data_IF_362325383235
#
_entry.id   IF_362325383235
#
_cell.length_a   1.000
_cell.length_b   1.000
_cell.length_c   1.000
_cell.angle_alpha   90.00
_cell.angle_beta   90.00
_cell.angle_gamma   90.00
#
_symmetry.space_group_name_H-M   'P 1'
#
loop_
_entity.id
_entity.type
_entity.pdbx_description
1 polymer ?
#
# COMPACT_ATOMS: atom_id res chain seq x y z
N UNK A 1 24.02 -15.29 -5.26
CA UNK A 1 22.90 -15.41 -5.08
C UNK A 1 22.49 -14.04 -5.69
N UNK A 2 21.16 -14.34 -6.09
CA UNK A 2 20.05 -13.33 -7.27
C UNK A 2 19.37 -12.40 -6.11
N UNK A 3 19.93 -11.10 -6.59
CA UNK A 3 19.30 -9.35 -6.44
C UNK A 3 17.58 -9.17 -7.16
N UNK A 4 17.23 -8.81 -6.26
CA UNK A 4 15.76 -8.66 -6.44
C UNK A 4 15.87 -6.81 -5.88
N UNK A 5 15.84 -6.73 -6.68
CA UNK A 5 15.70 -4.82 -6.55
C UNK A 5 14.14 -4.42 -6.91
N UNK A 6 13.15 -4.10 -5.33
CA UNK A 6 12.18 -3.55 -4.83
C UNK A 6 11.89 -1.83 -5.26
N UNK A 7 10.94 -1.36 -6.13
CA UNK A 7 10.83 -0.28 -5.94
C UNK A 7 9.32 -0.30 -5.76
N UNK A 8 9.14 1.15 -5.38
CA UNK A 8 7.60 1.70 -4.93
C UNK A 8 7.59 2.62 -4.22
N UNK A 9 6.94 3.83 -4.02
CA UNK A 9 6.54 4.65 -2.75
C UNK A 9 5.82 5.90 -2.58
N UNK A 10 5.69 6.50 -2.39
CA UNK A 10 5.66 8.01 -2.21
C UNK A 10 4.34 8.08 -1.54
N UNK A 11 3.33 6.74 -1.06
CA UNK A 11 2.05 6.12 -0.15
C UNK A 11 2.63 4.55 0.51
N UNK A 12 1.68 4.35 1.84
CA UNK A 12 1.60 3.23 2.17
C UNK A 12 1.45 2.46 0.87
N UNK A 13 0.36 2.38 0.05
CA UNK A 13 0.07 1.74 -0.57
C UNK A 13 0.98 1.13 -1.46
N UNK A 14 1.94 2.09 -1.38
CA UNK A 14 2.96 1.27 -2.48
C UNK A 14 4.11 0.83 -2.08
N UNK A 15 4.35 1.15 -0.59
CA UNK A 15 5.59 0.76 0.23
C UNK A 15 4.80 -0.54 1.17
N UNK A 16 3.99 -0.67 2.12
CA UNK A 16 3.73 -1.77 2.53
C UNK A 16 3.62 -2.85 1.90
N UNK A 17 3.17 -3.14 0.43
CA UNK A 17 3.21 -4.50 0.09
C UNK A 17 4.59 -5.12 -0.44
N UNK A 18 5.71 -4.44 -0.50
CA UNK A 18 6.38 -4.54 -0.62
C UNK A 18 7.62 -5.12 0.46
N UNK A 19 7.21 -4.51 1.34
CA UNK A 19 7.79 -4.74 2.86
C UNK A 19 7.36 -6.06 2.58
N UNK A 20 6.14 -6.25 2.86
CA UNK A 20 5.48 -8.10 3.10
C UNK A 20 6.44 -9.21 1.90
N UNK A 21 6.92 -8.55 1.11
CA UNK A 21 7.47 -9.59 0.57
C UNK A 21 8.67 -9.85 0.77
N UNK A 22 9.10 -8.81 1.42
CA UNK A 22 10.85 -9.92 2.06
C UNK A 22 11.59 -10.52 2.65
N UNK A 23 10.34 -10.82 3.20
CA UNK A 23 10.51 -11.80 4.32
C UNK A 23 10.65 -13.39 3.29
N UNK A 24 9.70 -13.43 2.57
CA UNK A 24 9.24 -14.76 1.60
C UNK A 24 10.84 -14.51 0.69
N UNK A 25 11.21 -13.18 0.13
CA UNK A 25 11.96 -13.26 -1.11
C UNK A 25 13.47 -14.09 0.08
N UNK A 26 13.71 -13.34 0.82
CA UNK A 26 14.92 -13.38 1.93
C UNK A 26 14.74 -15.37 2.23
N UNK A 27 13.76 -16.08 2.49
CA UNK A 27 13.53 -17.19 3.01
C UNK A 27 13.60 -17.93 1.80
N UNK A 28 13.46 -17.68 0.70
CA UNK A 28 13.89 -18.03 -1.19
C UNK A 28 15.20 -17.95 -1.35
N UNK A 29 16.47 -17.06 -0.56
CA UNK A 29 17.78 -17.10 -0.55
C UNK A 29 18.09 -15.91 -1.50
N UNK A 30 16.98 -15.17 -2.19
CA UNK A 30 17.14 -13.93 -2.53
C UNK A 30 17.84 -12.74 -1.79
N UNK A 31 18.92 -11.48 -2.09
CA UNK A 31 19.08 -11.06 -2.05
C UNK A 31 18.14 -9.64 -1.79
N UNK A 32 17.70 -8.82 -1.24
CA UNK A 32 16.72 -7.54 -1.53
C UNK A 32 17.43 -6.03 -1.28
N UNK A 33 17.43 -5.50 -2.40
CA UNK A 33 17.36 -4.39 -2.48
C UNK A 33 16.11 -3.08 -2.70
N UNK A 34 16.87 -2.18 -1.98
CA UNK A 34 14.97 -1.43 -2.54
C UNK A 34 15.71 -0.09 -2.77
N UNK A 35 14.98 0.32 -3.77
CA UNK A 35 14.97 1.68 -4.60
C UNK A 35 13.92 2.47 -4.08
N UNK A 36 14.37 3.47 -3.70
CA UNK A 36 13.32 4.72 -3.70
C UNK A 36 13.44 6.39 -3.80
N UNK A 37 12.85 7.27 -3.33
CA UNK A 37 13.11 8.71 -3.67
C UNK A 37 13.87 9.18 -2.84
N UNK A 38 14.61 10.29 -3.33
CA UNK A 38 15.62 11.06 -1.73
C UNK A 38 14.93 11.60 -1.26
N UNK A 39 15.84 11.99 0.10
CA UNK A 39 15.09 12.75 1.05
C UNK A 39 14.19 12.03 2.19
N UNK A 40 13.84 13.01 3.20
CA UNK A 40 12.75 11.92 4.16
C UNK A 40 11.67 11.44 3.58
N UNK A 41 11.23 10.00 3.06
CA UNK A 41 10.48 9.54 2.45
C UNK A 41 9.67 8.26 3.17
N UNK A 42 8.65 7.76 2.59
CA UNK A 42 7.89 6.96 4.20
C UNK A 42 8.94 5.61 3.47
N UNK A 43 9.49 5.18 2.16
CA UNK A 43 9.94 4.19 1.78
C UNK A 43 10.96 3.92 2.68
N UNK A 44 11.75 4.64 2.65
CA UNK A 44 12.98 5.57 3.50
C UNK A 44 12.80 4.72 5.05
N UNK A 45 12.36 5.62 5.40
CA UNK A 45 11.58 5.03 6.79
C UNK A 45 11.18 4.16 7.06
N UNK A 46 10.18 3.30 6.16
CA UNK A 46 9.83 2.21 6.53
C UNK A 46 11.09 0.80 6.21
N UNK A 47 11.97 1.37 5.29
CA UNK A 47 13.14 0.01 5.28
C UNK A 47 14.12 0.24 5.76
N UNK A 48 14.55 1.35 6.30
CA UNK A 48 15.66 1.48 7.39
C UNK A 48 15.58 0.47 8.86
N UNK A 49 14.61 0.18 9.33
CA UNK A 49 14.72 -0.55 10.73
C UNK A 49 14.56 -2.18 9.84
N UNK A 50 14.98 -2.09 8.36
CA UNK A 50 14.95 -3.60 7.86
C UNK A 50 16.55 -3.87 7.91
N UNK A 51 16.95 -3.10 7.89
CA UNK A 51 18.55 -3.50 7.34
C UNK A 51 18.54 -4.03 6.16
N UNK A 52 18.01 -3.68 5.37
CA UNK A 52 18.42 -4.03 3.63
C UNK A 52 18.98 -2.94 2.72
N UNK A 53 19.48 -2.96 2.21
CA UNK A 53 20.55 -2.23 1.09
C UNK A 53 19.33 -1.06 0.69
N UNK A 54 19.25 0.73 0.77
CA UNK A 54 18.83 1.22 0.19
C UNK A 54 18.98 2.07 -0.96
N UNK A 55 19.03 2.02 -1.91
CA UNK A 55 19.49 3.35 -3.00
C UNK A 55 18.43 4.23 -3.05
N UNK A 56 18.34 5.86 -3.60
CA UNK A 56 17.86 6.77 -3.51
C UNK A 56 18.42 7.03 -5.34
N UNK A 57 17.01 7.71 -5.74
CA UNK A 57 16.64 8.59 -6.53
C UNK A 57 15.87 9.75 -6.70
N UNK A 58 16.71 10.78 -7.48
CA UNK A 58 15.85 12.14 -7.64
C UNK A 58 14.50 11.61 -8.34
N UNK A 59 13.80 11.96 -7.98
CA UNK A 59 11.68 12.05 -8.06
C UNK A 59 10.86 12.91 -7.61
N UNK A 60 10.13 13.10 -8.66
CA UNK A 60 9.13 14.45 -8.52
C UNK A 60 7.66 14.31 -8.68
N UNK A 61 7.06 13.91 -8.07
CA UNK A 61 5.36 13.77 -7.96
C UNK A 61 4.48 14.52 -8.71
N UNK A 62 4.34 14.18 -9.84
CA UNK A 62 3.00 15.35 -10.49
C UNK A 62 2.07 15.84 -9.57
N UNK A 63 1.82 17.17 -9.89
CA UNK A 63 1.09 18.18 -9.10
C UNK A 63 -0.38 18.30 -9.69
N UNK A 64 -1.23 17.45 -9.66
CA UNK A 64 -2.81 18.15 -10.30
C UNK A 64 -3.60 19.24 -9.97
N UNK A 65 -3.86 20.32 -10.90
CA UNK A 65 -3.76 21.34 -10.83
C UNK A 65 -3.50 22.56 -11.50
N UNK A 66 -3.86 23.92 -12.07
CA UNK A 66 -3.57 24.53 -12.87
C UNK A 66 -2.78 26.07 -11.67
N UNK A 67 -2.42 26.02 -10.65
CA UNK A 67 -1.74 26.58 -9.52
C UNK A 67 -0.34 26.98 -10.20
N UNK A 68 0.04 27.85 -9.73
CA UNK A 68 1.50 28.52 -10.46
C UNK A 68 2.51 27.69 -9.77
N UNK A 69 2.31 27.06 -8.81
CA UNK A 69 3.37 26.24 -7.60
C UNK A 69 2.81 25.07 -8.77
N UNK A 70 2.01 24.67 -8.82
CA UNK A 70 1.98 23.21 -9.69
C UNK A 70 2.41 23.36 -11.01
N UNK A 71 2.32 24.41 -11.91
CA UNK A 71 2.84 24.31 -13.27
C UNK A 71 4.34 24.33 -13.14
N UNK A 72 5.15 25.24 -12.16
CA UNK A 72 6.42 25.41 -12.00
C UNK A 72 7.45 23.77 -11.74
N UNK A 73 6.32 22.71 -10.53
CA UNK A 73 6.84 21.53 -10.40
C UNK A 73 6.86 20.86 -11.36
N UNK A 74 5.78 21.11 -11.81
CA UNK A 74 5.78 19.71 -13.37
C UNK A 74 6.47 20.48 -14.52
N UNK A 75 7.29 21.18 -14.82
CA UNK A 75 7.78 21.89 -15.64
C UNK A 75 9.31 21.33 -15.43
N UNK A 76 9.33 21.09 -14.02
CA UNK A 76 10.68 20.34 -14.19
C UNK A 76 10.98 18.84 -13.80
N UNK A 77 9.79 17.96 -14.42
CA UNK A 77 9.34 16.67 -14.58
C UNK A 77 10.33 16.28 -15.26
N UNK A 78 10.31 16.66 -16.90
CA UNK A 78 11.23 15.80 -18.05
C UNK A 78 12.92 16.08 -18.04
N UNK A 79 13.19 17.12 -16.85
CA UNK A 79 14.41 17.54 -16.64
C UNK A 79 15.15 16.23 -15.21
N UNK A 80 13.96 15.98 -14.50
CA UNK A 80 14.57 15.58 -12.97
C UNK A 80 14.09 13.80 -13.59
N UNK A 81 13.08 13.65 -14.69
CA UNK A 81 12.89 12.83 -14.71
C UNK A 81 14.54 11.88 -15.83
N UNK A 82 14.89 12.82 -16.55
CA UNK A 82 15.74 12.09 -17.46
C UNK A 82 17.12 12.03 -16.96
N UNK A 83 17.08 12.62 -15.97
CA UNK A 83 18.41 12.78 -14.68
C UNK A 83 18.06 11.72 -13.75
N UNK A 84 16.90 10.79 -13.79
CA UNK A 84 16.65 10.01 -12.83
C UNK A 84 16.72 8.11 -13.44
N UNK A 85 16.31 8.40 -14.93
CA UNK A 85 16.91 7.64 -15.67
C UNK A 85 18.08 7.07 -15.95
N UNK A 86 18.78 8.22 -16.10
CA UNK A 86 20.37 8.18 -16.21
C UNK A 86 21.26 7.50 -14.88
N UNK A 87 20.72 7.90 -13.62
CA UNK A 87 20.92 7.74 -12.56
C UNK A 87 20.70 6.30 -12.41
N UNK A 88 19.02 5.68 -12.40
CA UNK A 88 18.64 4.63 -12.25
C UNK A 88 19.49 3.95 -13.37
N UNK A 89 19.68 3.76 -14.93
CA UNK A 89 21.35 2.82 -15.59
C UNK A 89 22.16 2.57 -14.80
N UNK A 90 22.71 4.12 -14.35
CA UNK A 90 24.36 3.37 -13.62
C UNK A 90 23.87 2.78 -12.39
N UNK A 91 23.29 2.73 -11.45
CA UNK A 91 22.48 1.89 -10.31
C UNK A 91 22.21 0.62 -10.84
N UNK A 92 21.62 0.44 -11.81
CA UNK A 92 21.29 -0.63 -12.56
C UNK A 92 22.44 -1.69 -12.68
N UNK A 93 23.35 -1.35 -13.21
CA UNK A 93 24.83 -1.57 -13.65
C UNK A 93 25.63 -1.79 -12.66
N UNK A 94 25.37 -1.53 -11.60
CA UNK A 94 26.43 -1.53 -10.31
C UNK A 94 26.02 -3.17 -9.55
N UNK A 95 24.39 -2.77 -9.28
CA UNK A 95 23.88 -3.85 -8.08
C UNK A 95 23.54 -5.35 -9.47
N UNK A 96 23.45 -4.97 -10.43
CA UNK A 96 23.06 -5.94 -11.40
C UNK A 96 22.17 -7.23 -10.90
N UNK A 97 20.84 -6.80 -11.08
CA UNK A 97 19.95 -7.53 -10.17
C UNK A 97 19.01 -8.34 -11.36
N UNK A 98 18.95 -9.49 -10.84
CA UNK A 98 18.20 -10.62 -11.39
C UNK A 98 16.70 -10.03 -11.93
N UNK A 99 15.94 -9.25 -11.25
CA UNK A 99 14.99 -9.04 -11.54
C UNK A 99 14.55 -7.24 -10.81
N UNK A 100 13.92 -6.59 -11.50
CA UNK A 100 13.25 -5.40 -10.77
C UNK A 100 11.24 -5.83 -10.92
N UNK A 101 11.16 -5.68 -9.32
CA UNK A 101 10.04 -5.71 -8.69
C UNK A 101 9.55 -4.05 -8.89
N UNK A 102 8.56 -3.81 -9.32
CA UNK A 102 7.67 -2.27 -9.32
C UNK A 102 6.29 -2.31 -8.93
N UNK A 103 6.27 -1.96 -7.75
CA UNK A 103 4.61 -1.73 -6.75
C UNK A 103 3.82 -0.71 -7.82
N UNK A 104 4.81 0.20 -8.74
CA UNK A 104 3.99 1.64 -8.98
C UNK A 104 4.63 2.77 -8.15
N UNK A 105 3.69 3.90 -8.67
CA UNK A 105 3.85 5.32 -8.26
C UNK A 105 4.74 5.53 -9.07
N UNK A 106 4.93 7.09 -8.82
CA UNK A 106 5.97 8.13 -9.28
C UNK A 106 7.24 7.43 -9.28
N UNK A 107 7.85 7.25 -7.98
CA UNK A 107 9.05 6.18 -7.74
C UNK A 107 9.58 5.54 -8.24
N UNK A 108 8.74 4.42 -8.79
CA UNK A 108 9.10 3.05 -10.07
C UNK A 108 9.22 3.59 -10.99
N UNK A 109 8.92 5.14 -11.51
CA UNK A 109 8.67 5.04 -12.76
C UNK A 109 9.94 5.55 -13.70
N UNK A 110 11.55 5.90 -12.84
CA UNK A 110 13.07 5.78 -13.36
C UNK A 110 13.48 4.60 -13.46
N UNK A 111 12.94 3.35 -12.45
CA UNK A 111 13.60 2.28 -13.16
C UNK A 111 12.80 1.19 -13.86
N UNK A 112 11.34 1.57 -14.40
CA UNK A 112 10.63 1.03 -14.97
C UNK A 112 11.19 1.06 -16.64
N UNK A 113 11.70 2.87 -16.71
CA UNK A 113 12.25 2.97 -17.94
C UNK A 113 13.82 2.50 -18.52
N UNK A 114 14.38 2.71 -16.91
CA UNK A 114 15.96 2.14 -17.26
C UNK A 114 16.21 0.68 -16.97
N UNK A 115 15.13 -0.01 -17.08
CA UNK A 115 15.25 -1.89 -16.63
C UNK A 115 16.00 -2.64 -18.17
N UNK A 116 15.63 -2.02 -19.32
CA UNK A 116 16.80 -2.66 -20.56
C UNK A 116 16.52 -3.98 -20.25
N UNK A 117 17.36 -4.67 -20.47
CA UNK A 117 17.00 -6.45 -20.46
C UNK A 117 17.03 -7.27 -19.26
N UNK A 118 17.06 -6.35 -17.99
CA UNK A 118 16.46 -7.28 -16.22
C UNK A 118 14.72 -7.25 -16.86
N UNK A 119 14.97 -8.31 -16.48
CA UNK A 119 13.37 -8.63 -15.96
C UNK A 119 13.16 -8.29 -15.27
N UNK A 120 11.27 -7.13 -15.69
CA UNK A 120 11.02 -6.18 -14.62
C UNK A 120 8.99 -7.16 -14.57
N UNK A 121 8.82 -7.13 -13.33
CA UNK A 121 7.60 -7.55 -12.91
C UNK A 121 6.81 -5.87 -12.41
N UNK A 122 5.75 -5.91 -12.87
CA UNK A 122 4.85 -4.71 -12.22
C UNK A 122 3.94 -5.51 -11.64
N UNK A 123 3.07 -4.51 -10.28
CA UNK A 123 2.32 -5.10 -9.32
C UNK A 123 1.33 -4.60 -9.32
N UNK A 124 0.06 -4.27 -9.61
CA UNK A 124 -1.06 -2.80 -9.50
C UNK A 124 -2.07 -3.47 -8.80
N UNK A 125 -2.35 -2.86 -7.55
CA UNK A 125 -3.55 -2.98 -5.90
C UNK A 125 -4.99 -2.35 -6.64
N UNK A 126 -5.06 -1.13 -7.37
CA UNK A 126 -5.93 -1.29 -7.82
C UNK A 126 -7.10 -1.77 -8.86
N UNK A 127 -8.11 -1.53 -8.95
CA UNK A 127 -9.22 -1.81 -10.12
C UNK A 127 -8.38 -1.38 -11.78
N UNK A 128 -7.61 -0.45 -11.46
CA UNK A 128 -7.01 0.53 -13.30
C UNK A 128 -5.62 0.59 -12.74
N UNK A 129 -5.05 0.61 -13.82
CA UNK A 129 -3.53 1.10 -14.12
C UNK A 129 -3.47 2.08 -13.31
N UNK A 130 -2.16 2.00 -12.49
CA UNK A 130 -1.64 3.74 -12.40
C UNK A 130 -0.86 4.10 -13.61
N UNK A 131 -0.69 5.10 -14.22
CA UNK A 131 0.43 5.64 -14.90
C UNK A 131 1.80 5.03 -15.09
N UNK A 132 2.78 4.48 -13.70
CA UNK A 132 3.64 3.85 -13.90
C UNK A 132 3.22 2.47 -14.50
N UNK A 133 2.86 1.58 -14.02
CA UNK A 133 2.23 0.37 -14.04
C UNK A 133 1.71 0.36 -16.08
N UNK A 134 1.17 1.37 -16.50
CA UNK A 134 0.82 1.47 -17.55
C UNK A 134 1.97 1.42 -18.51
N UNK A 135 2.86 2.49 -18.00
CA UNK A 135 4.54 2.34 -18.98
C UNK A 135 5.22 1.20 -18.80
N UNK A 136 5.30 0.39 -17.32
CA UNK A 136 5.99 -0.40 -17.13
C UNK A 136 5.26 -1.85 -18.10
N UNK A 137 4.15 -2.00 -18.35
CA UNK A 137 3.35 -2.60 -19.62
C UNK A 137 3.75 -2.27 -20.55
N UNK A 138 3.89 -1.05 -20.98
CA UNK A 138 4.26 -0.93 -22.78
C UNK A 138 5.39 -0.96 -22.86
N UNK A 139 6.28 -1.41 -21.55
CA UNK A 139 8.15 -1.67 -21.45
C UNK A 139 8.08 -3.26 -21.49
N UNK A 140 7.25 -4.00 -21.76
CA UNK A 140 7.48 -5.09 -21.33
C UNK A 140 7.37 -5.96 -20.28
N UNK A 141 7.01 -4.93 -19.34
CA UNK A 141 6.73 -5.91 -18.27
C UNK A 141 5.36 -6.67 -17.77
N UNK A 142 5.54 -7.89 -17.02
CA UNK A 142 5.01 -8.72 -16.47
C UNK A 142 4.07 -7.95 -15.65
N UNK A 143 2.56 -8.26 -16.01
CA UNK A 143 1.37 -7.44 -14.99
C UNK A 143 1.12 -8.36 -13.81
N UNK A 144 1.15 -8.18 -12.32
CA UNK A 144 0.23 -8.78 -11.19
C UNK A 144 -0.43 -7.86 -10.98
N UNK A 145 -1.60 -8.28 -10.45
CA UNK A 145 -2.86 -7.32 -10.46
C UNK A 145 -3.56 -8.43 -9.06
N UNK A 146 -3.92 -7.41 -8.08
CA UNK A 146 -5.17 -7.71 -6.94
C UNK A 146 -6.28 -8.42 -6.96
N UNK A 147 -7.17 -8.13 -8.35
CA UNK A 147 -8.23 -8.35 -8.82
C UNK A 147 -8.34 -8.91 -10.44
N UNK A 148 -9.34 -10.19 -10.34
CA UNK A 148 -9.04 -11.00 -11.36
C UNK A 148 -9.77 -10.53 -12.50
N UNK A 149 -10.79 -8.79 -12.11
CA UNK A 149 -11.08 -7.71 -13.32
C UNK A 149 -10.07 -7.08 -14.15
N UNK A 150 -9.19 -6.95 -13.23
CA UNK A 150 -7.92 -6.14 -14.12
C UNK A 150 -7.39 -7.10 -14.97
N UNK A 151 -7.23 -6.59 -16.32
CA UNK A 151 -5.75 -7.59 -17.04
C UNK A 151 -4.46 -7.65 -16.69
N UNK A 152 -4.40 -9.27 -15.85
CA UNK A 152 -2.66 -9.17 -15.68
C UNK A 152 -2.88 -10.83 -14.96
N UNK A 153 -2.19 -11.22 -14.25
CA UNK A 153 -2.21 -12.15 -13.50
C UNK A 153 -2.94 -11.92 -11.84
N UNK A 154 -3.73 -12.87 -12.07
CA UNK A 154 -4.22 -12.36 -10.58
C UNK A 154 -3.58 -13.05 -9.09
N UNK A 155 -2.69 -12.23 -9.02
CA UNK A 155 -2.08 -13.19 -7.63
C UNK A 155 -2.44 -11.94 -6.02
N UNK A 156 -3.27 -11.32 -5.69
CA UNK A 156 -3.64 -10.20 -4.46
C UNK A 156 -2.64 -9.24 -4.56
N UNK A 157 -3.03 -8.89 -3.04
CA UNK A 157 -2.22 -7.54 -2.60
C UNK A 157 -1.07 -8.62 -1.36
N UNK A 158 0.32 -8.31 -1.44
CA UNK A 158 1.00 -8.94 -0.88
C UNK A 158 0.72 -8.22 0.72
N UNK A 159 0.59 -9.37 1.84
CA UNK A 159 0.29 -8.23 3.29
C UNK A 159 1.17 -8.94 4.08
N UNK A 160 1.46 -8.11 5.01
CA UNK A 160 2.59 -8.43 6.68
C UNK A 160 2.27 -9.66 7.41
N UNK A 161 2.88 -10.76 7.39
CA UNK A 161 2.44 -11.44 7.93
C UNK A 161 2.23 -11.29 9.71
N UNK A 162 3.01 -10.24 10.22
CA UNK A 162 2.81 -9.98 11.52
C UNK A 162 0.68 -9.24 12.14
N UNK A 163 0.49 -8.93 11.06
CA UNK A 163 -1.25 -8.66 10.94
C UNK A 163 -1.86 -10.18 11.49
N UNK A 164 -1.51 -10.93 11.40
CA UNK A 164 -2.01 -12.48 11.73
C UNK A 164 -1.62 -13.09 12.98
N UNK A 165 -0.59 -12.24 13.26
CA UNK A 165 0.28 -12.85 14.68
C UNK A 165 -0.69 -12.21 16.79
N UNK A 166 -1.28 -11.46 16.55
CA UNK A 166 -1.12 -10.76 17.65
C UNK A 166 -2.92 -11.61 18.06
N UNK A 167 -2.46 -11.26 19.77
CA UNK A 167 -3.68 -11.71 20.48
C UNK A 167 -4.33 -10.38 20.95
N UNK A 168 -5.66 -10.70 21.10
CA UNK A 168 -6.52 -9.59 21.32
C UNK A 168 -5.94 -9.28 22.90
N UNK A 169 -5.95 -9.95 23.72
CA UNK A 169 -5.97 -9.42 24.87
C UNK A 169 -5.10 -9.27 25.47
N UNK A 170 -3.65 -9.62 24.54
CA UNK A 170 -1.85 -9.32 25.29
C UNK A 170 -1.97 -7.57 24.24
N UNK A 171 -2.80 -7.48 23.32
CA UNK A 171 -3.14 -6.15 22.64
C UNK A 171 -3.89 -5.08 23.37
N UNK A 172 -4.69 -5.57 23.85
CA UNK A 172 -5.23 -4.77 24.82
C UNK A 172 -4.88 -4.08 26.05
N UNK A 173 -3.84 -4.73 26.70
CA UNK A 173 -3.21 -4.96 27.55
C UNK A 173 -2.26 -3.52 27.22
N UNK A 174 -1.35 -3.61 26.21
CA UNK A 174 -0.40 -2.92 25.48
C UNK A 174 -1.21 -1.60 25.57
N UNK A 175 -2.37 -1.21 25.29
CA UNK A 175 -3.27 -0.06 24.94
C UNK A 175 -3.68 0.08 25.70
N UNK A 176 -3.59 -0.23 26.87
CA UNK A 176 -4.69 0.06 28.47
C UNK A 176 -6.15 0.18 27.63
N UNK A 177 -6.58 -0.81 27.13
CA UNK A 177 -8.53 -0.85 26.70
C UNK A 177 -8.65 -1.68 27.60
N UNK A 178 -9.72 -1.90 28.29
CA UNK A 178 -10.44 -2.73 29.35
C UNK A 178 -10.55 -3.66 28.49
N UNK A 179 -10.86 -5.31 28.71
CA UNK A 179 -11.18 -6.94 28.44
C UNK A 179 -12.89 -6.56 27.29
N UNK A 180 -13.33 -5.94 27.97
CA UNK A 180 -14.80 -5.65 27.86
C UNK A 180 -15.36 -4.83 27.43
N UNK A 181 -14.40 -3.45 26.70
CA UNK A 181 -14.72 -2.77 26.15
C UNK A 181 -15.03 -2.69 24.48
N UNK A 182 -15.84 -2.54 24.22
CA UNK A 182 -15.94 -2.73 22.47
C UNK A 182 -15.13 -1.35 21.43
N UNK A 183 -14.53 -1.73 20.86
CA UNK A 183 -13.37 -1.27 20.27
C UNK A 183 -13.47 -0.72 18.73
N UNK A 184 -13.67 0.90 18.52
CA UNK A 184 -13.54 1.13 17.34
C UNK A 184 -12.43 1.80 16.62
N UNK A 185 -11.97 1.01 15.75
CA UNK A 185 -10.46 1.56 15.18
C UNK A 185 -10.99 2.68 13.89
N UNK A 186 -10.55 3.68 13.98
CA UNK A 186 -10.56 4.72 13.14
C UNK A 186 -9.43 4.85 12.28
N UNK A 187 -9.36 5.15 11.24
CA UNK A 187 -8.09 5.43 10.02
C UNK A 187 -8.56 5.93 8.93
N UNK A 188 -7.69 7.05 8.77
CA UNK A 188 -7.81 7.98 7.19
C UNK A 188 -6.39 7.44 6.03
N UNK A 189 -5.94 6.57 6.16
CA UNK A 189 -4.54 5.88 5.54
C UNK A 189 -3.28 7.30 6.35
N UNK A 190 -2.13 7.00 5.73
CA UNK A 190 -0.90 7.75 6.09
C UNK A 190 -0.88 9.01 6.04
N UNK A 191 -1.49 9.51 5.27
CA UNK A 191 -1.78 11.24 4.81
C UNK A 191 -3.32 11.75 6.28
N UNK A 192 -3.73 10.60 6.57
CA UNK A 192 -4.76 11.01 7.43
C UNK A 192 -6.39 11.84 6.43
N UNK A 193 -7.21 11.88 6.94
CA UNK A 193 -8.46 12.25 6.09
C UNK A 193 -9.18 13.39 7.05
N UNK A 194 -9.18 14.56 6.74
CA UNK A 194 -9.65 15.52 7.33
C UNK A 194 -11.41 15.59 7.27
N UNK A 195 -11.77 15.01 6.48
CA UNK A 195 -13.05 15.26 6.19
C UNK A 195 -14.01 13.79 7.55
N UNK A 196 -13.02 12.63 7.01
CA UNK A 196 -13.21 11.40 8.26
C UNK A 196 -13.29 11.76 9.99
N UNK A 197 -11.76 12.94 10.08
CA UNK A 197 -11.11 13.02 11.11
C UNK A 197 -12.74 13.92 11.87
N UNK A 198 -12.60 14.91 11.59
CA UNK A 198 -13.96 15.61 11.58
C UNK A 198 -15.46 15.20 12.01
N UNK A 199 -15.82 14.54 11.12
CA UNK A 199 -16.75 13.69 11.46
C UNK A 199 -17.14 12.90 12.81
N UNK A 200 -16.03 11.79 12.30
CA UNK A 200 -15.83 11.07 13.82
C UNK A 200 -15.69 11.74 15.37
N UNK A 201 -14.99 13.67 15.52
CA UNK A 201 -14.76 14.10 16.61
C UNK A 201 -16.54 15.26 16.65
N UNK A 202 -16.86 15.39 15.46
CA UNK A 202 -18.24 15.55 15.60
C UNK A 202 -19.40 15.02 16.05
N UNK A 203 -18.57 13.51 16.01
CA UNK A 203 -20.29 12.67 16.85
C UNK A 203 -18.98 12.10 18.05
N UNK A 204 -18.00 12.29 18.60
CA UNK A 204 -17.40 11.43 19.47
C UNK A 204 -18.09 11.71 20.81
N UNK A 205 -19.16 12.13 21.05
CA UNK A 205 -19.78 12.01 22.72
C UNK A 205 -20.44 11.05 22.17
N UNK A 206 -21.27 10.75 21.06
CA UNK A 206 -21.93 9.73 20.55
C UNK A 206 -21.42 8.11 20.77
N UNK A 207 -20.60 8.43 19.71
CA UNK A 207 -19.27 6.95 19.85
C UNK A 207 -18.98 6.51 20.84
N UNK A 208 -18.26 7.30 21.91
CA UNK A 208 -17.49 6.93 23.43
C UNK A 208 -18.74 6.48 24.24
N UNK A 209 -19.98 6.55 24.26
CA UNK A 209 -20.92 5.74 24.70
C UNK A 209 -21.03 4.32 24.86
N UNK A 210 -20.26 3.87 23.20
CA UNK A 210 -20.71 2.25 23.17
C UNK A 210 -19.05 1.91 22.68
N UNK A 211 -18.10 2.61 22.37
CA UNK A 211 -16.81 2.57 22.26
C UNK A 211 -15.65 2.83 22.71
N UNK A 212 -15.23 2.21 22.75
CA UNK A 212 -13.26 3.06 23.27
C UNK A 212 -13.00 3.26 21.44
N UNK A 213 -12.96 4.38 21.57
CA UNK A 213 -12.52 4.86 20.12
C UNK A 213 -11.32 4.94 19.81
N UNK A 214 -10.22 4.40 18.85
CA UNK A 214 -8.68 4.06 18.95
C UNK A 214 -9.14 5.07 17.22
N UNK A 215 -8.28 6.72 17.11
CA UNK A 215 -8.39 7.35 16.47
C UNK A 215 -6.73 7.56 15.47
N UNK A 216 -6.87 6.88 14.22
CA UNK A 216 -5.54 7.27 13.66
C UNK A 216 -5.80 8.58 12.92
N UNK A 217 -5.33 9.50 13.28
CA UNK A 217 -5.58 11.01 12.93
C UNK A 217 -4.46 11.49 11.42
N UNK A 218 -3.33 10.27 11.34
CA UNK A 218 -2.90 10.53 10.08
C UNK A 218 -1.91 12.26 9.80
N UNK A 219 -2.75 12.67 9.93
CA UNK A 219 -2.31 14.52 9.48
C UNK A 219 -1.66 14.90 10.25
N UNK A 220 0.10 15.80 10.51
CA UNK A 220 0.59 16.73 11.14
C UNK A 220 -0.28 17.72 11.73
N UNK A 221 -0.75 18.51 10.81
CA UNK A 221 -1.28 19.57 10.80
C UNK A 221 -2.77 19.47 11.54
N UNK A 222 -3.46 18.19 12.11
CA UNK A 222 -4.60 17.82 12.76
C UNK A 222 -4.28 17.97 14.15
N UNK A 223 -5.35 18.58 14.51
CA UNK A 223 -5.36 18.28 16.30
C UNK A 223 -6.82 18.45 16.93
N UNK A 224 -6.72 16.66 17.53
CA UNK A 224 -7.75 15.97 17.74
C UNK A 224 -8.15 16.31 19.28
N UNK A 225 -8.86 16.25 19.67
CA UNK A 225 -9.37 16.51 20.99
C UNK A 225 -8.43 15.65 22.18
N UNK A 226 -8.40 16.06 23.02
CA UNK A 226 -7.68 15.15 23.95
C UNK A 226 -7.94 13.71 24.31
N UNK A 227 -7.14 12.65 24.81
CA UNK A 227 -7.27 11.86 25.03
C UNK A 227 -7.94 11.71 26.30
N UNK A 228 -9.08 10.71 26.52
CA UNK A 228 -9.66 10.36 27.74
C UNK A 228 -9.69 8.84 27.45
N UNK A 229 -10.18 8.18 28.39
CA UNK A 229 -10.20 6.41 28.67
C UNK A 229 -11.23 5.71 27.26
N UNK A 230 -12.05 6.68 27.32
CA UNK A 230 -12.95 5.77 25.81
C UNK A 230 -12.43 6.56 24.41
N UNK A 231 -11.08 7.69 24.60
CA UNK A 231 -11.10 8.25 23.00
C UNK A 231 -9.61 8.33 23.42
N UNK A 232 -8.55 7.82 22.41
CA UNK A 232 -7.01 7.37 22.27
C UNK A 232 -7.00 7.52 21.08
N UNK A 233 -6.71 9.18 20.80
CA UNK A 233 -5.95 9.34 19.32
C UNK A 233 -4.64 9.40 19.11
N UNK A 234 -4.13 8.84 17.68
CA UNK A 234 -2.60 8.89 17.56
C UNK A 234 -2.66 8.93 16.21
N UNK A 235 -1.07 9.80 16.13
CA UNK A 235 -0.91 10.28 14.68
C UNK A 235 -0.79 9.46 13.86
N UNK A 236 -0.32 8.27 14.22
CA UNK A 236 0.52 7.25 13.57
C UNK A 236 0.51 5.89 14.26
N UNK A 237 0.71 4.53 13.93
CA UNK A 237 0.77 3.54 14.21
C UNK A 237 2.24 2.68 13.58
N UNK A 238 2.91 2.20 14.07
CA UNK A 238 3.80 1.33 13.64
C UNK A 238 3.14 -0.43 14.06
N UNK A 239 2.51 -0.58 14.92
CA UNK A 239 2.15 -1.67 15.11
C UNK A 239 0.60 -1.78 14.89
N UNK A 240 0.38 -2.03 13.77
CA UNK A 240 -0.85 -2.34 13.33
C UNK A 240 -1.83 -3.53 13.74
N UNK A 241 -0.99 -4.42 13.37
CA UNK A 241 -1.60 -5.59 13.70
C UNK A 241 -2.54 -5.64 15.47
N UNK A 242 -1.94 -5.14 16.24
CA UNK A 242 -2.43 -4.93 17.79
C UNK A 242 -3.88 -4.10 17.55
N UNK A 243 -3.88 -2.64 16.38
CA UNK A 243 -4.71 -2.43 16.26
C UNK A 243 -6.02 -3.10 15.60
N UNK A 244 -5.85 -3.97 14.59
CA UNK A 244 -6.52 -4.97 13.97
C UNK A 244 -7.02 -5.89 15.28
N UNK A 245 -5.94 -6.44 15.79
CA UNK A 245 -6.68 -7.54 17.01
C UNK A 245 -7.65 -7.37 18.09
N UNK A 246 -7.44 -5.55 18.36
CA UNK A 246 -8.26 -5.15 19.71
C UNK A 246 -9.60 -4.60 18.87
N UNK A 247 -9.76 -4.56 17.46
CA UNK A 247 -10.72 -3.79 16.99
C UNK A 247 -12.32 -4.64 16.66
N UNK A 248 -13.03 -4.14 17.21
CA UNK A 248 -14.27 -4.95 16.79
C UNK A 248 -15.02 -4.35 15.75
N UNK A 249 -15.12 -3.28 15.51
CA UNK A 249 -15.25 -1.83 13.95
C UNK A 249 -14.33 -1.37 13.95
N UNK A 250 -13.97 -1.46 12.29
CA UNK A 250 -12.94 -0.37 11.93
C UNK A 250 -13.88 0.36 11.04
N UNK A 251 -13.23 1.48 10.98
CA UNK A 251 -13.86 2.93 10.10
C UNK A 251 -12.83 3.61 9.43
N UNK A 252 -12.64 3.01 8.31
CA UNK A 252 -11.76 2.96 7.02
C UNK A 252 -11.62 3.76 5.35
N UNK A 253 -10.53 4.54 5.07
CA UNK A 253 -11.17 4.83 4.02
C UNK A 253 -10.84 3.37 3.03
N UNK A 254 -11.07 3.60 1.72
CA UNK A 254 -11.23 1.97 0.86
C UNK A 254 -9.77 2.35 0.05
N UNK A 255 -8.62 2.45 0.80
CA UNK A 255 -7.44 2.70 -0.03
C UNK A 255 -7.08 1.06 -0.30
N UNK A 256 -6.77 0.38 -1.24
CA UNK A 256 -6.77 -1.55 -1.58
C UNK A 256 -5.85 -2.16 -0.91
N UNK A 257 -4.61 -1.33 0.16
CA UNK A 257 -4.34 -2.25 0.66
C UNK A 257 -5.10 -2.42 2.24
N UNK A 258 -6.00 -0.98 2.50
CA UNK A 258 -6.61 -1.44 3.91
C UNK A 258 -7.91 -2.35 3.42
N UNK A 259 -8.71 -2.30 2.12
CA UNK A 259 -9.56 -3.16 1.63
C UNK A 259 -9.15 -4.93 2.17
N UNK A 260 -7.72 -4.46 1.75
CA UNK A 260 -7.16 -6.28 1.31
C UNK A 260 -7.20 -6.77 3.21
N UNK A 261 -6.20 -6.26 3.55
CA UNK A 261 -5.66 -6.15 5.42
C UNK A 261 -6.80 -6.35 5.80
N UNK A 262 -7.95 -5.70 6.09
CA UNK A 262 -9.54 -6.01 6.95
C UNK A 262 -10.19 -7.12 6.28
N UNK A 263 -10.51 -7.77 5.07
CA UNK A 263 -10.69 -8.75 4.09
C UNK A 263 -10.10 -9.76 4.69
N UNK A 264 -9.08 -9.95 4.76
CA UNK A 264 -7.88 -10.98 5.14
C UNK A 264 -8.33 -11.33 6.81
N UNK A 265 -8.35 -10.07 7.21
CA UNK A 265 -8.46 -10.05 8.76
C UNK A 265 -10.01 -10.75 9.09
N UNK A 266 -10.90 -10.65 8.41
CA UNK A 266 -12.52 -11.24 8.16
C UNK A 266 -12.97 -9.97 9.44
N UNK A 267 -12.80 -8.36 9.33
CA UNK A 267 -12.97 -7.22 10.14
C UNK A 267 -14.52 -7.08 9.77
N UNK A 268 -15.09 -6.48 10.71
CA UNK A 268 -15.96 -5.50 10.39
C UNK A 268 -15.76 -4.15 10.09
N UNK A 269 -15.78 -3.80 9.07
CA UNK A 269 -15.49 -2.59 8.13
C UNK A 269 -16.33 -1.67 7.44
N UNK A 270 -16.61 -0.16 8.15
CA UNK A 270 -17.29 0.74 7.36
C UNK A 270 -16.22 1.37 6.28
N UNK A 271 -16.66 1.31 4.78
CA UNK A 271 -15.50 2.29 4.59
C UNK A 271 -16.14 3.53 4.08
N UNK A 272 -15.24 4.60 4.21
CA UNK A 272 -15.65 5.80 3.42
C UNK A 272 -14.62 6.27 2.51
N UNK A 273 -15.38 5.88 1.13
CA UNK A 273 -14.08 6.27 0.04
C UNK A 273 -13.73 7.55 -0.25
N UNK A 274 -13.07 7.79 -0.65
CA UNK A 274 -12.48 9.19 -1.06
C UNK A 274 -13.73 9.71 -2.28
N UNK A 275 -14.37 10.81 -2.50
CA UNK A 275 -14.92 11.23 -3.56
C UNK A 275 -14.29 11.59 -5.15
N UNK A 276 -14.98 11.41 -6.09
CA UNK A 276 -14.70 11.66 -7.74
C UNK A 276 -14.10 13.14 -7.30
N UNK A 277 -13.03 13.11 -7.65
CA UNK A 277 -12.14 14.57 -8.20
C UNK A 277 -11.31 14.99 -7.49
N UNK A 278 -11.43 14.09 -6.29
CA UNK A 278 -10.17 14.37 -4.90
C UNK A 278 -9.03 13.23 -5.28
N UNK A 279 -9.75 11.83 -5.81
CA UNK A 279 -8.71 11.00 -6.30
C UNK A 279 -9.37 10.57 -7.61
N UNK A 280 -8.37 9.38 -8.57
CA UNK A 280 -8.69 9.05 -9.58
C UNK A 280 -10.10 8.73 -9.51
N UNK A 281 -10.70 7.88 -8.73
CA UNK A 281 -11.91 7.16 -8.50
C UNK A 281 -11.57 5.81 -7.91
N UNK A 282 -10.13 4.86 -7.49
CA UNK A 282 -9.84 4.22 -7.17
C UNK A 282 -10.59 3.56 -5.81
N UNK A 283 -10.97 4.89 -5.18
CA UNK A 283 -11.50 4.14 -3.71
C UNK A 283 -13.32 3.56 -3.66
N UNK A 284 -13.67 4.40 -4.84
CA UNK A 284 -14.99 3.94 -5.33
C UNK A 284 -14.86 3.00 -5.94
N UNK A 285 -14.27 2.38 -6.64
CA UNK A 285 -14.47 0.85 -7.13
C UNK A 285 -13.60 -0.04 -6.15
N UNK A 286 -12.67 0.57 -5.15
CA UNK A 286 -12.17 -0.43 -4.34
C UNK A 286 -13.53 -0.31 -2.91
N UNK A 287 -14.12 0.72 -2.95
CA UNK A 287 -15.41 0.48 -1.86
C UNK A 287 -16.32 -0.75 -2.43
N UNK A 288 -16.71 -0.65 -3.52
CA UNK A 288 -17.56 -1.66 -3.88
C UNK A 288 -17.12 -3.25 -4.09
N UNK A 289 -15.89 -2.99 -4.19
CA UNK A 289 -15.04 -4.33 -3.94
C UNK A 289 -15.44 -4.69 -2.34
N UNK A 290 -14.83 -3.81 -1.50
CA UNK A 290 -14.97 -4.52 -0.44
C UNK A 290 -16.70 -4.91 -0.02
N UNK A 291 -17.69 -3.73 -0.54
CA UNK A 291 -19.07 -4.93 -0.23
C UNK A 291 -19.38 -5.98 -0.99
N UNK A 292 -18.83 -6.06 -2.21
CA UNK A 292 -18.82 -7.28 -1.98
C UNK A 292 -18.89 -8.57 -1.70
N UNK A 293 -17.44 -8.44 -0.56
CA UNK A 293 -17.09 -9.09 0.13
C UNK A 293 -17.82 -9.28 1.94
N UNK A 294 -18.56 -8.36 1.80
CA UNK A 294 -19.74 -8.08 3.03
C UNK A 294 -18.75 -6.42 3.96
N UNK A 295 -18.10 -5.75 3.55
CA UNK A 295 -18.12 -4.64 4.25
C UNK A 295 -18.91 -3.43 3.57
N UNK A 296 -19.33 -2.50 4.84
CA UNK A 296 -20.57 -1.44 4.57
C UNK A 296 -19.68 0.04 3.78
N UNK A 297 -20.49 0.59 3.12
CA UNK A 297 -19.68 1.80 2.28
C UNK A 297 -20.53 3.09 3.04
N UNK A 298 -20.15 3.93 3.04
CA UNK A 298 -20.67 5.36 3.36
C UNK A 298 -20.21 6.38 2.73
N UNK A 299 -20.59 7.06 1.99
CA UNK A 299 -20.05 8.34 1.52
C UNK A 299 -19.83 9.59 2.04
N UNK A 300 -19.22 10.18 1.55
CA UNK A 300 -18.64 11.63 2.57
C UNK A 300 -19.84 12.46 2.74
N UNK A 301 -20.94 12.63 1.80
CA UNK A 301 -22.04 13.24 1.95
C UNK A 301 -23.31 13.11 3.06
N UNK A 302 -22.38 11.78 3.44
CA UNK A 302 -23.56 11.39 4.07
C UNK A 302 -22.73 10.55 5.58
N UNK A 303 -21.97 11.64 5.87
CA UNK A 303 -21.50 11.41 7.51
C UNK A 303 -21.93 11.56 8.74
N UNK A 304 -23.07 12.70 8.28
CA UNK A 304 -23.77 12.40 9.90
C UNK A 304 -24.60 11.45 10.31
N UNK A 305 -24.47 10.81 9.41
CA UNK A 305 -25.14 9.46 9.46
C UNK A 305 -24.25 8.44 10.16
N UNK A 306 -22.97 8.45 10.40
CA UNK A 306 -21.63 8.06 10.63
C UNK A 306 -22.07 6.80 12.25
N UNK A 307 -23.04 7.54 12.95
CA UNK A 307 -23.06 6.84 14.35
C UNK A 307 -23.78 5.22 13.96
N UNK A 308 -25.03 5.69 13.16
CA UNK A 308 -26.10 4.63 12.88
C UNK A 308 -25.20 3.70 11.86
N UNK A 309 -24.47 3.85 11.09
CA UNK A 309 -23.97 3.31 9.90
C UNK A 309 -22.61 2.00 10.66
N UNK A 310 -21.94 2.88 11.78
CA UNK A 310 -21.26 1.88 12.52
C UNK A 310 -21.94 0.95 13.47
N UNK A 311 -22.91 1.22 13.80
CA UNK A 311 -23.69 0.49 14.97
C UNK A 311 -24.14 -0.79 13.93
N UNK A 312 -25.16 -0.31 12.56
CA UNK A 312 -25.51 -1.79 11.72
C UNK A 312 -24.25 -1.99 11.36
N UNK A 313 -23.05 -1.40 11.27
CA UNK A 313 -21.72 -2.13 11.14
C UNK A 313 -21.04 -3.59 11.94
N UNK A 314 -21.42 -3.12 13.13
CA UNK A 314 -21.23 -3.63 14.32
C UNK A 314 -22.06 -4.87 14.51
N UNK A 315 -23.48 -5.18 14.04
CA UNK A 315 -24.05 -6.19 14.00
C UNK A 315 -23.88 -6.63 12.44
N UNK A 316 -23.55 -6.42 11.56
CA UNK A 316 -22.96 -6.62 10.26
C UNK A 316 -22.30 -8.33 10.12
N UNK A 317 -22.08 -9.40 9.97
CA UNK A 317 -20.79 -10.11 9.52
C UNK A 317 -20.02 -9.90 9.07
N UNK A 318 -18.50 -10.32 9.73
CA UNK A 318 -17.43 -9.80 9.31
C UNK A 318 -17.06 -9.98 8.04
N UNK A 319 -16.44 -9.67 7.29
CA UNK A 319 -15.91 -9.43 5.50
C UNK A 319 -15.84 -10.17 5.89
N UNK A 320 -15.85 -11.16 4.34
CA UNK A 320 -15.24 -12.61 3.56
C UNK A 320 -13.68 -12.84 3.93
N UNK A 321 -12.59 -12.96 4.05
CA UNK A 321 -11.44 -13.60 3.45
C UNK A 321 -11.23 -14.01 1.71
N UNK A 322 -10.47 -12.71 1.75
CA UNK A 322 -10.06 -13.47 -0.51
C UNK A 322 -9.03 -14.06 -0.01
N UNK A 323 -8.32 -13.59 1.37
CA UNK A 323 -6.73 -14.06 1.13
C UNK A 323 -6.21 -15.55 1.17
N UNK A 324 -4.97 -15.63 0.00
CA UNK A 324 -4.55 -16.62 0.06
C UNK A 324 -2.81 -16.37 0.07
N UNK A 325 -2.01 -17.30 -0.33
CA UNK A 325 -0.64 -17.20 -0.49
C UNK A 325 -0.06 -16.26 -1.73
N UNK A 326 -0.90 -14.85 -1.31
CA UNK A 326 -0.29 -14.31 -2.21
C UNK A 326 1.53 -13.80 -2.43
N UNK A 327 2.05 -14.06 -1.45
CA UNK A 327 3.13 -13.72 -1.10
C UNK A 327 4.23 -14.87 -2.24
N UNK A 328 4.00 -16.18 -1.66
CA UNK A 328 4.52 -17.37 -2.07
C UNK A 328 3.82 -17.34 -3.63
N UNK A 329 3.07 -16.56 -4.19
CA UNK A 329 2.58 -16.66 -5.59
C UNK A 329 3.58 -15.73 -6.43
N UNK A 330 3.84 -14.31 -5.74
CA UNK A 330 4.72 -13.17 -6.23
C UNK A 330 5.78 -14.45 -6.30
N UNK A 331 6.51 -14.55 -5.35
CA UNK A 331 7.77 -15.44 -5.59
C UNK A 331 7.87 -16.27 -6.13
N UNK A 332 6.98 -16.93 -7.17
CA UNK A 332 6.62 -18.04 -7.66
C UNK A 332 7.29 -17.62 -9.00
N UNK A 333 6.16 -16.08 -9.29
CA UNK A 333 6.49 -15.29 -10.51
C UNK A 333 7.41 -14.74 -10.82
N UNK A 334 8.47 -14.30 -9.71
CA UNK A 334 9.79 -13.82 -9.62
C UNK A 334 10.18 -14.71 -9.98
N UNK A 335 10.54 -16.30 -9.68
CA UNK A 335 11.47 -16.93 -9.86
C UNK A 335 11.39 -17.27 -11.36
N UNK A 336 10.41 -17.81 -12.03
CA UNK A 336 9.91 -18.04 -13.06
C UNK A 336 10.03 -17.21 -14.69
N UNK A 337 10.24 -15.45 -14.00
CA UNK A 337 10.73 -14.59 -14.67
C UNK A 337 12.09 -14.05 -15.23
N UNK A 338 12.78 -14.16 -13.33
CA UNK A 338 14.07 -14.92 -13.48
C UNK A 338 15.02 -15.77 -14.81
N UNK A 339 13.80 -17.46 -14.58
CA UNK A 339 14.66 -18.20 -15.25
C UNK A 339 14.22 -18.30 -16.91
N UNK A 340 13.23 -17.53 -17.26
CA UNK A 340 12.95 -17.06 -18.47
C UNK A 340 13.61 -16.18 -19.50
N UNK A 341 14.10 -14.88 -18.30
CA UNK A 341 15.09 -13.61 -18.74
C UNK A 341 16.50 -14.82 -19.24
N UNK A 342 16.95 -15.46 -18.15
CA UNK A 342 17.99 -16.83 -18.35
C UNK A 342 18.37 -17.54 -19.54
N UNK A 343 17.00 -18.10 -20.38
CA UNK A 343 16.99 -18.72 -21.43
C UNK A 343 17.00 -17.98 -22.59
N UNK A 344 16.64 -16.68 -22.22
CA UNK A 344 16.48 -15.53 -23.29
C UNK A 344 18.07 -15.36 -23.45
N UNK A 345 18.80 -15.21 -22.60
CA UNK A 345 20.19 -14.58 -23.07
C UNK A 345 20.88 -15.87 -23.64
N UNK A 346 20.65 -17.14 -23.04
CA UNK A 346 21.52 -18.21 -23.99
C UNK A 346 21.31 -18.42 -25.10
N UNK A 347 20.11 -18.37 -25.24
CA UNK A 347 19.81 -18.03 -26.93
C UNK A 347 20.25 -17.27 -27.56
N UNK A 348 20.67 -16.08 -27.35
CA UNK A 348 20.95 -14.79 -28.04
C UNK A 348 22.82 -15.18 -28.14
N UNK A 349 23.50 -15.74 -27.39
CA UNK A 349 24.61 -16.10 -26.99
C UNK A 349 25.27 -17.47 -28.02
N UNK A 350 24.25 -18.30 -28.34
CA UNK A 350 24.64 -19.17 -29.08
C UNK A 350 24.00 -18.92 -30.83
N UNK A 351 23.44 -18.07 -30.79
CA UNK A 351 23.26 -17.39 -32.11
C UNK A 351 23.88 -16.32 -32.75
N UNK A 352 24.99 -15.91 -31.82
CA UNK A 352 25.83 -15.03 -31.93
C UNK A 352 27.36 -15.58 -31.99
N UNK A 353 27.22 -16.81 -31.42
CA UNK A 353 28.52 -17.54 -31.49
C UNK A 353 28.77 -19.01 -32.63
N UNK A 354 28.23 -18.58 -34.16
CA UNK A 354 28.10 -19.04 -35.04
C UNK A 354 29.84 -18.54 -35.83
N UNK A 355 30.83 -19.41 -36.59
CA UNK A 355 31.58 -18.82 -37.03
C UNK A 355 31.26 -18.27 -38.65
#
# INVERSE_FOLDING_TARGET
MDKIVLTGGGTGGHVYPNLALIPSLQQEGFEVVYVGGEGDTIERRLTSPLGIEYHSLPVVKLVRGLSLKAVKNNLSIPIVLTRSIINAKKLLKQIEPSLIFAKGGYVSLPLILAHGKTPLVCHESDLSFGLANKIGKLMGGRMLTSNPATKGECVGIPLRQELFSKNKVTARRGLNIPQNDRVLLVMGGSSGATALNNAVVKHLSTLTKSFTVVHLYGNKNYTPPKRTDKYIPLPYADDMASLYAVSDVVLSRAGATAVAELSALCKKALFVPLPKGVSRGDQLDNALLAKSMGGRVLYEDNLDNLPEEIDKTLHSPPMKSTYGDTNGKIVAVIRDSISRGEKCKNKKQSQNGLP
#
